data_IF_011460805351
#
_entry.id   IF_011460805351
#
_cell.length_a   1.000
_cell.length_b   1.000
_cell.length_c   1.000
_cell.angle_alpha   90.00
_cell.angle_beta   90.00
_cell.angle_gamma   90.00
#
_symmetry.space_group_name_H-M   'P 1'
#
loop_
_entity.id
_entity.type
_entity.pdbx_description
1 polymer ?
#
# COMPACT_ATOMS: atom_id res chain seq x y z
N UNK A 1 52.28 -50.34 -38.16
CA UNK A 1 50.90 -51.43 -38.42
C UNK A 1 50.97 -51.86 -36.90
N UNK A 2 49.31 -52.31 -37.16
CA UNK A 2 48.98 -53.60 -36.57
C UNK A 2 48.22 -53.32 -34.75
N UNK A 3 47.14 -53.00 -34.74
CA UNK A 3 46.20 -53.43 -33.26
C UNK A 3 46.07 -54.80 -33.73
N UNK A 4 45.85 -55.99 -32.38
CA UNK A 4 44.95 -55.50 -31.67
C UNK A 4 45.07 -56.10 -30.20
N UNK A 5 44.47 -56.83 -29.32
CA UNK A 5 43.04 -56.90 -28.59
C UNK A 5 42.66 -56.86 -26.75
N UNK A 6 41.81 -56.13 -27.06
CA UNK A 6 40.64 -56.33 -25.43
C UNK A 6 41.35 -57.19 -24.06
N UNK A 7 41.07 -57.15 -23.04
CA UNK A 7 40.17 -57.88 -22.40
C UNK A 7 39.83 -57.03 -21.51
N UNK A 8 38.56 -57.35 -20.56
CA UNK A 8 37.95 -56.16 -19.68
C UNK A 8 38.12 -56.49 -18.21
N UNK A 9 37.39 -55.96 -17.32
CA UNK A 9 37.20 -55.40 -15.88
C UNK A 9 38.04 -54.58 -15.16
N UNK A 10 36.92 -53.50 -14.38
CA UNK A 10 37.63 -52.94 -13.06
C UNK A 10 36.88 -51.49 -12.86
N UNK A 11 35.51 -51.24 -12.73
CA UNK A 11 35.16 -50.25 -11.61
C UNK A 11 35.61 -49.15 -11.91
N UNK A 12 34.50 -48.18 -11.88
CA UNK A 12 34.87 -46.51 -11.39
C UNK A 12 33.74 -45.91 -12.11
N UNK A 13 32.72 -44.94 -11.34
CA UNK A 13 31.86 -44.11 -11.85
C UNK A 13 32.66 -43.13 -13.08
N UNK A 14 32.08 -42.38 -14.26
CA UNK A 14 31.73 -41.29 -14.62
C UNK A 14 30.72 -40.69 -15.52
N UNK A 15 29.60 -39.88 -15.51
CA UNK A 15 29.49 -39.11 -16.23
C UNK A 15 28.77 -38.90 -17.85
N UNK A 16 27.46 -39.99 -17.36
CA UNK A 16 26.90 -39.92 -18.61
C UNK A 16 26.39 -38.34 -19.43
N UNK A 17 26.90 -37.80 -20.36
CA UNK A 17 27.14 -36.52 -21.32
C UNK A 17 25.41 -36.64 -22.02
N UNK A 18 25.42 -35.05 -22.03
CA UNK A 18 24.45 -34.39 -23.02
C UNK A 18 22.80 -34.97 -23.14
N UNK A 19 22.21 -34.55 -22.73
CA UNK A 19 21.04 -33.93 -23.27
C UNK A 19 21.81 -32.31 -23.94
N UNK A 20 21.29 -32.21 -25.17
CA UNK A 20 21.31 -30.57 -25.38
C UNK A 20 20.61 -30.10 -25.23
N UNK A 21 20.11 -28.58 -24.20
CA UNK A 21 19.46 -27.98 -24.50
C UNK A 21 19.94 -26.95 -24.01
N UNK A 22 20.30 -25.78 -24.40
CA UNK A 22 21.39 -24.98 -24.49
C UNK A 22 21.32 -24.08 -23.48
N UNK A 23 23.03 -23.27 -23.13
CA UNK A 23 22.84 -22.11 -21.79
C UNK A 23 21.54 -20.85 -22.29
N UNK A 24 20.56 -21.35 -22.09
CA UNK A 24 19.68 -20.16 -21.30
C UNK A 24 20.09 -20.36 -19.60
N UNK A 25 21.37 -19.98 -19.16
CA UNK A 25 21.28 -18.89 -17.67
C UNK A 25 20.45 -18.59 -17.60
N UNK A 26 19.32 -18.69 -16.86
CA UNK A 26 17.92 -18.17 -16.94
C UNK A 26 17.81 -16.96 -16.55
N UNK A 27 17.83 -15.36 -17.13
CA UNK A 27 17.35 -14.69 -16.65
C UNK A 27 16.02 -14.47 -16.14
N UNK A 28 16.11 -13.86 -14.81
CA UNK A 28 15.18 -13.95 -14.16
C UNK A 28 14.44 -13.11 -14.46
N UNK A 29 13.50 -13.26 -15.56
CA UNK A 29 13.06 -12.27 -16.65
C UNK A 29 11.36 -11.68 -15.61
N UNK A 30 11.39 -10.85 -15.70
CA UNK A 30 10.55 -10.31 -15.02
C UNK A 30 9.59 -10.80 -14.22
N UNK A 31 10.12 -10.06 -12.66
CA UNK A 31 9.49 -10.27 -10.85
C UNK A 31 7.75 -9.84 -11.67
N UNK A 32 7.51 -11.67 -11.41
CA UNK A 32 6.11 -11.66 -11.09
C UNK A 32 5.41 -11.18 -9.78
N UNK A 33 4.58 -9.88 -9.75
CA UNK A 33 4.02 -9.07 -8.84
C UNK A 33 2.67 -9.84 -8.18
N UNK A 34 2.09 -10.05 -6.92
CA UNK A 34 2.84 -10.04 -6.16
C UNK A 34 4.19 -11.32 -5.63
N UNK A 35 4.85 -11.23 -5.26
CA UNK A 35 6.07 -11.44 -5.20
C UNK A 35 5.80 -12.82 -4.13
N UNK A 36 7.20 -13.92 -4.48
CA UNK A 36 7.24 -15.39 -3.64
C UNK A 36 7.10 -14.52 -1.94
N UNK A 37 8.28 -13.58 -1.69
CA UNK A 37 7.90 -12.56 -0.13
C UNK A 37 7.76 -11.59 -0.53
N UNK A 38 6.12 -10.87 -0.03
CA UNK A 38 5.61 -10.06 -0.12
C UNK A 38 4.99 -9.55 1.12
N UNK A 39 4.81 -8.06 1.58
CA UNK A 39 4.01 -7.81 2.51
C UNK A 39 3.30 -6.71 2.35
N UNK A 40 2.21 -6.70 3.88
CA UNK A 40 0.95 -6.03 3.19
C UNK A 40 1.25 -4.00 3.26
N UNK A 41 2.27 -3.55 3.89
CA UNK A 41 2.73 -2.20 4.02
C UNK A 41 2.64 -1.52 4.93
N UNK A 42 2.51 -2.16 6.26
CA UNK A 42 2.44 -0.52 7.09
C UNK A 42 3.67 -1.39 8.36
N UNK A 43 4.28 -0.18 8.48
CA UNK A 43 5.27 -1.04 9.35
C UNK A 43 5.36 -0.26 10.97
N UNK A 44 5.57 -0.37 12.09
CA UNK A 44 6.15 0.08 13.55
C UNK A 44 7.02 1.39 12.82
N UNK A 45 6.13 2.63 13.71
CA UNK A 45 7.49 3.47 13.76
C UNK A 45 7.90 3.41 14.87
N UNK A 46 9.09 3.77 14.92
CA UNK A 46 10.23 4.26 15.52
C UNK A 46 9.79 5.27 16.77
N UNK A 47 10.32 5.13 18.00
CA UNK A 47 10.20 6.21 18.80
C UNK A 47 10.50 7.58 18.28
N UNK A 48 11.78 7.92 17.58
CA UNK A 48 11.67 9.04 16.88
C UNK A 48 10.78 9.68 16.24
N UNK A 49 10.38 9.10 15.41
CA UNK A 49 9.28 9.20 14.29
C UNK A 49 7.86 10.03 15.87
N UNK A 50 7.80 8.73 16.84
CA UNK A 50 6.39 9.08 17.97
C UNK A 50 6.60 10.79 18.20
N UNK A 51 7.95 10.62 18.60
CA UNK A 51 8.60 11.92 19.41
C UNK A 51 8.00 13.11 18.59
N UNK A 52 8.54 12.82 17.12
CA UNK A 52 8.35 13.65 16.26
C UNK A 52 6.90 14.21 15.94
N UNK A 53 5.76 13.48 15.98
CA UNK A 53 4.60 13.61 15.82
C UNK A 53 3.83 14.27 16.94
N UNK A 54 4.41 13.73 18.34
CA UNK A 54 4.08 14.48 19.35
C UNK A 54 4.56 15.81 19.07
N UNK A 55 5.64 16.31 18.96
CA UNK A 55 5.95 17.65 19.01
C UNK A 55 5.30 18.14 18.01
N UNK A 56 5.36 17.80 17.05
CA UNK A 56 4.35 18.75 15.82
C UNK A 56 2.69 19.31 16.34
N UNK A 57 2.32 17.85 17.27
CA UNK A 57 0.91 18.32 17.70
C UNK A 57 0.52 19.00 18.85
N UNK A 58 1.89 19.40 19.45
CA UNK A 58 1.81 20.76 20.78
C UNK A 58 2.50 21.73 19.92
N UNK A 59 2.89 21.84 18.28
CA UNK A 59 3.37 22.63 18.37
C UNK A 59 4.84 23.25 18.25
N UNK A 60 5.69 22.06 19.04
CA UNK A 60 7.02 22.31 19.26
C UNK A 60 7.72 22.40 17.96
N UNK A 61 7.33 21.75 16.75
CA UNK A 61 8.42 22.02 15.87
C UNK A 61 7.33 22.09 14.41
N UNK A 62 7.37 22.56 13.04
CA UNK A 62 6.82 22.67 11.93
C UNK A 62 6.27 21.54 11.23
N UNK A 63 5.60 21.38 9.90
CA UNK A 63 5.16 20.42 9.26
C UNK A 63 5.88 19.95 8.39
N UNK A 64 7.13 20.99 8.07
CA UNK A 64 8.17 20.93 7.42
C UNK A 64 9.28 20.09 7.87
N UNK A 65 9.53 20.19 9.23
CA UNK A 65 10.09 19.83 10.12
C UNK A 65 10.13 18.53 10.73
N UNK A 66 8.87 18.12 10.99
CA UNK A 66 8.33 16.37 10.68
C UNK A 66 8.58 15.87 9.33
N UNK A 67 8.30 16.82 8.12
CA UNK A 67 8.45 15.98 6.82
C UNK A 67 9.60 15.16 6.78
N UNK A 68 10.93 16.25 7.36
CA UNK A 68 12.12 15.87 7.31
C UNK A 68 12.52 14.39 7.86
N UNK A 69 11.80 14.84 9.08
CA UNK A 69 12.04 13.49 10.10
C UNK A 69 11.26 11.99 9.22
N UNK A 70 10.22 12.48 9.11
CA UNK A 70 9.50 11.15 8.12
C UNK A 70 10.19 10.50 7.24
N UNK A 71 10.93 11.70 6.29
CA UNK A 71 11.25 11.34 5.09
C UNK A 71 12.96 10.26 5.55
N UNK A 72 13.22 10.54 6.58
CA UNK A 72 14.71 9.77 6.97
C UNK A 72 14.20 8.80 7.46
N UNK A 73 12.80 8.43 8.21
CA UNK A 73 12.62 7.34 8.65
C UNK A 73 12.35 6.65 7.73
N UNK A 74 11.62 7.04 6.30
CA UNK A 74 11.18 5.99 5.49
C UNK A 74 11.95 5.81 4.32
N UNK A 75 13.32 6.50 4.62
CA UNK A 75 14.50 6.46 3.54
C UNK A 75 15.45 4.97 4.72
N UNK A 76 15.20 5.10 5.83
CA UNK A 76 15.73 4.21 6.48
C UNK A 76 15.05 2.62 6.88
N UNK A 77 13.57 2.85 6.65
CA UNK A 77 12.91 1.56 6.38
C UNK A 77 13.06 0.93 5.22
N UNK A 78 13.78 1.96 3.84
CA UNK A 78 13.84 1.48 2.90
C UNK A 78 15.15 0.27 2.94
N UNK A 79 16.19 0.76 3.28
CA UNK A 79 17.00 0.04 3.26
C UNK A 79 17.38 -1.36 4.37
N UNK A 80 15.79 -1.55 5.28
CA UNK A 80 16.27 -2.07 5.89
C UNK A 80 15.12 -3.79 5.20
N UNK A 81 13.64 -2.86 4.26
CA UNK A 81 13.78 -3.75 3.62
C UNK A 81 14.47 -4.56 2.20
N UNK A 82 15.25 -3.61 1.97
CA UNK A 82 16.27 -3.82 0.80
C UNK A 82 16.92 -4.94 1.58
N UNK A 83 17.73 -4.83 2.81
CA UNK A 83 18.86 -5.79 3.94
C UNK A 83 17.63 -7.27 4.13
N UNK A 84 16.60 -7.02 3.88
CA UNK A 84 16.03 -8.14 4.39
C UNK A 84 15.15 -8.97 3.24
N UNK A 85 15.87 -8.67 1.90
CA UNK A 85 15.08 -9.38 0.83
C UNK A 85 13.83 -8.83 0.16
N UNK A 86 13.11 -7.65 0.59
CA UNK A 86 12.33 -7.31 -0.59
C UNK A 86 12.17 -6.78 -1.70
N UNK A 87 11.31 -7.50 -2.59
CA UNK A 87 11.62 -6.58 -3.84
C UNK A 87 9.99 -5.74 -3.87
N UNK A 88 9.09 -5.53 -3.44
CA UNK A 88 8.16 -4.74 -3.19
C UNK A 88 8.34 -3.72 -1.84
N UNK A 89 8.79 -2.76 -2.20
CA UNK A 89 8.94 -1.40 -1.27
C UNK A 89 7.96 -0.66 -1.01
N UNK A 90 8.11 -0.33 0.45
CA UNK A 90 6.52 0.64 0.90
C UNK A 90 6.75 1.73 1.53
N UNK A 91 6.75 2.91 1.87
CA UNK A 91 6.70 3.94 2.75
C UNK A 91 6.40 3.91 4.73
N UNK A 92 6.07 2.45 4.83
CA UNK A 92 5.54 1.77 6.01
C UNK A 92 4.80 2.42 6.59
N UNK A 93 3.73 2.70 6.01
CA UNK A 93 2.77 4.06 6.22
C UNK A 93 2.99 5.22 7.35
N UNK A 94 4.43 5.29 7.66
CA UNK A 94 4.98 6.11 8.55
C UNK A 94 4.45 7.59 9.05
N UNK A 95 4.02 7.66 7.66
CA UNK A 95 3.48 9.74 7.68
C UNK A 95 1.91 9.44 8.06
N UNK A 96 1.30 8.50 7.95
CA UNK A 96 -0.22 8.24 8.21
C UNK A 96 -0.72 8.36 9.44
N UNK A 97 -1.92 9.08 9.98
CA UNK A 97 -2.47 8.62 11.21
C UNK A 97 -3.21 7.56 11.45
N UNK A 98 -4.11 7.21 10.05
CA UNK A 98 -4.71 6.35 9.98
C UNK A 98 -4.24 5.51 8.22
N UNK A 99 -4.46 4.77 8.28
CA UNK A 99 -4.04 3.76 7.30
C UNK A 99 -5.19 4.42 6.01
N UNK A 100 -6.34 4.68 6.11
CA UNK A 100 -7.47 4.67 5.81
C UNK A 100 -8.24 6.32 5.34
N UNK A 101 -8.12 7.27 6.64
CA UNK A 101 -8.76 7.81 6.82
C UNK A 101 -8.22 8.99 6.43
N UNK A 102 -6.62 9.09 6.30
CA UNK A 102 -6.37 10.36 5.86
C UNK A 102 -5.82 10.50 4.39
N UNK A 103 -6.05 9.07 3.94
CA UNK A 103 -6.63 8.85 2.39
C UNK A 103 -8.03 9.39 2.05
N UNK A 104 -8.86 9.33 2.89
CA UNK A 104 -10.27 9.06 1.75
C UNK A 104 -10.46 10.59 2.18
N UNK A 105 -10.32 11.08 3.47
CA UNK A 105 -10.39 12.61 3.76
C UNK A 105 -9.77 13.79 2.59
N UNK A 106 -9.01 13.10 2.11
CA UNK A 106 -8.77 13.87 1.02
C UNK A 106 -9.04 13.84 -0.07
N UNK A 107 -10.23 13.24 -0.83
CA UNK A 107 -11.12 13.13 -1.41
C UNK A 107 -11.83 14.29 -1.88
N UNK A 108 -12.08 14.99 -2.86
CA UNK A 108 -13.37 15.94 -3.13
C UNK A 108 -14.67 15.34 -2.56
N UNK A 109 -15.71 16.22 -1.87
CA UNK A 109 -17.05 15.66 -1.18
C UNK A 109 -16.87 14.52 0.05
N UNK A 110 -15.88 14.61 0.85
CA UNK A 110 -15.43 13.84 1.83
C UNK A 110 -14.89 14.63 3.06
N UNK A 111 -15.15 14.71 4.31
CA UNK A 111 -13.96 15.20 5.49
C UNK A 111 -14.03 14.42 6.16
N UNK A 112 -12.82 14.69 7.23
CA UNK A 112 -12.62 14.28 8.65
C UNK A 112 -13.77 14.58 9.27
N UNK A 113 -13.94 13.87 10.12
CA UNK A 113 -14.56 14.60 11.77
C UNK A 113 -14.83 14.02 12.98
N UNK A 114 -14.99 14.28 13.94
CA UNK A 114 -15.30 13.86 15.01
C UNK A 114 -16.40 13.32 15.66
N UNK A 115 -16.64 12.04 15.61
CA UNK A 115 -17.88 11.87 16.08
C UNK A 115 -18.29 11.94 17.62
N UNK A 116 -19.49 13.05 17.72
CA UNK A 116 -20.23 13.29 19.14
C UNK A 116 -20.45 12.04 20.06
N UNK A 117 -20.59 10.94 20.02
CA UNK A 117 -20.98 9.66 19.82
C UNK A 117 -19.83 8.77 20.79
N UNK A 118 -18.67 8.92 20.05
CA UNK A 118 -17.36 8.06 20.00
C UNK A 118 -17.29 7.28 18.45
N UNK A 119 -16.34 6.93 18.58
CA UNK A 119 -15.83 6.01 17.43
C UNK A 119 -17.00 4.70 17.36
N UNK A 120 -17.84 4.44 16.14
CA UNK A 120 -19.13 3.75 16.05
C UNK A 120 -18.62 1.78 16.16
N UNK A 121 -17.02 1.59 16.71
CA UNK A 121 -16.99 0.35 16.58
C UNK A 121 -16.67 0.10 17.93
N UNK A 122 -17.10 -0.83 18.55
CA UNK A 122 -16.80 -1.27 20.19
C UNK A 122 -15.41 -2.12 19.57
N UNK A 123 -13.80 -1.48 20.14
CA UNK A 123 -12.98 -2.06 20.51
C UNK A 123 -12.20 -2.70 21.73
N UNK A 124 -12.03 -3.96 21.68
CA UNK A 124 -11.98 -4.66 23.02
C UNK A 124 -10.09 -4.15 23.36
N UNK A 125 -10.14 -2.78 24.02
CA UNK A 125 -8.77 -2.30 24.04
C UNK A 125 -9.00 -0.61 24.78
N UNK A 126 -7.45 -0.43 24.54
CA UNK A 126 -7.75 1.56 24.68
C UNK A 126 -8.38 2.19 23.48
N UNK A 127 -9.63 2.75 23.62
CA UNK A 127 -10.60 3.51 22.42
C UNK A 127 -9.75 3.91 21.71
N UNK A 128 -9.97 3.97 20.32
CA UNK A 128 -9.35 4.46 19.03
C UNK A 128 -9.68 6.13 19.56
N UNK A 129 -9.15 7.07 18.53
CA UNK A 129 -9.25 8.52 19.12
C UNK A 129 -10.84 8.14 17.89
N UNK A 130 -11.58 9.21 18.49
CA UNK A 130 -13.25 9.43 18.00
C UNK A 130 -12.78 10.33 16.34
N UNK A 131 -12.04 9.75 15.41
CA UNK A 131 -11.93 9.97 13.85
C UNK A 131 -12.48 9.20 13.26
N UNK A 132 -13.36 9.89 12.12
CA UNK A 132 -13.98 9.32 11.19
C UNK A 132 -14.24 10.40 9.78
N UNK A 133 -14.37 9.28 8.89
CA UNK A 133 -14.79 10.65 7.62
C UNK A 133 -16.50 10.55 7.35
N UNK A 134 -16.96 11.51 6.66
CA UNK A 134 -18.31 11.50 6.06
C UNK A 134 -18.36 12.07 5.03
N UNK A 135 -19.35 11.89 3.88
CA UNK A 135 -19.51 12.61 2.69
C UNK A 135 -20.27 13.87 2.67
N UNK A 136 -20.42 15.13 2.28
CA UNK A 136 -20.56 16.18 2.25
C UNK A 136 -20.95 16.79 0.87
N UNK A 137 -20.51 16.50 -0.11
CA UNK A 137 -20.62 16.80 -1.15
C UNK A 137 -20.92 15.72 -2.47
N UNK A 138 -20.78 15.66 -3.48
CA UNK A 138 -20.37 14.66 -4.11
C UNK A 138 -19.36 14.09 -4.69
N UNK A 139 -18.60 12.76 -4.67
CA UNK A 139 -17.39 12.35 -4.27
C UNK A 139 -16.67 12.67 -5.98
N UNK A 140 -15.17 13.27 -6.06
CA UNK A 140 -14.69 12.80 -7.38
C UNK A 140 -13.02 13.08 -6.72
N UNK A 141 -11.94 12.46 -7.38
CA UNK A 141 -10.61 12.60 -7.24
C UNK A 141 -9.94 13.90 -6.51
N UNK A 142 -9.14 14.23 -6.00
CA UNK A 142 -8.57 15.39 -5.56
C UNK A 142 -7.29 15.23 -6.67
N UNK A 143 -7.23 15.44 -7.61
CA UNK A 143 -5.24 15.64 -8.89
C UNK A 143 -4.18 16.48 -7.84
N UNK A 144 -4.45 16.90 -6.65
CA UNK A 144 -3.17 17.35 -5.82
C UNK A 144 -3.25 16.02 -4.60
N UNK A 145 -4.19 15.25 -4.38
CA UNK A 145 -4.05 14.43 -3.57
C UNK A 145 -2.76 14.53 -2.65
N UNK A 146 -2.36 14.44 -1.33
CA UNK A 146 -0.76 14.62 -1.07
C UNK A 146 -0.31 12.99 -0.75
N UNK A 147 -1.01 11.85 -0.55
CA UNK A 147 -0.05 10.95 -0.98
C UNK A 147 0.61 10.64 -2.44
N UNK A 148 0.09 11.28 -3.61
CA UNK A 148 0.66 11.39 -4.86
C UNK A 148 1.92 11.83 -4.21
N UNK A 149 2.61 12.90 -3.58
CA UNK A 149 3.54 13.44 -3.52
C UNK A 149 4.48 12.20 -2.42
N UNK A 150 4.11 11.72 -1.32
CA UNK A 150 4.19 10.60 -0.85
C UNK A 150 4.89 9.54 -1.82
N UNK A 151 3.87 9.16 -2.83
CA UNK A 151 4.21 8.25 -3.60
C UNK A 151 5.69 8.58 -4.42
N UNK A 152 5.71 9.75 -4.92
CA UNK A 152 6.67 10.61 -5.74
C UNK A 152 8.09 10.02 -4.88
N UNK A 153 8.18 10.81 -4.03
CA UNK A 153 9.25 10.51 -2.87
C UNK A 153 9.94 8.85 -2.77
N UNK A 154 8.63 8.04 -2.20
CA UNK A 154 8.97 6.46 -2.26
C UNK A 154 10.04 5.80 -3.45
N UNK A 155 9.40 6.32 -4.88
CA UNK A 155 9.03 6.20 -6.22
C UNK A 155 10.80 6.19 -6.37
N UNK A 156 11.10 7.61 -6.00
CA UNK A 156 12.89 8.38 -6.37
C UNK A 156 13.32 7.10 -5.42
N UNK A 157 13.47 7.29 -4.24
CA UNK A 157 14.31 6.07 -3.58
C UNK A 157 14.36 4.79 -3.84
N UNK A 158 13.38 3.92 -4.40
CA UNK A 158 13.29 2.77 -4.58
C UNK A 158 13.91 2.59 -6.37
N UNK A 159 13.72 3.25 -7.46
CA UNK A 159 14.22 3.32 -8.41
C UNK A 159 15.44 3.37 -8.79
N UNK A 160 16.19 3.65 -7.88
CA UNK A 160 17.81 3.26 -8.45
C UNK A 160 18.03 2.06 -8.51
N UNK A 161 17.45 1.22 -8.20
CA UNK A 161 17.80 -0.57 -8.47
C UNK A 161 16.40 -1.31 -8.76
N UNK A 162 16.66 -1.12 -10.12
CA UNK A 162 15.81 -2.59 -10.84
C UNK A 162 15.71 -3.79 -10.37
N UNK A 163 16.31 -4.25 -9.31
CA UNK A 163 15.70 -4.95 -8.68
C UNK A 163 14.23 -4.95 -7.72
N UNK A 164 14.00 -3.34 -7.33
CA UNK A 164 12.85 -3.69 -6.32
C UNK A 164 11.67 -2.91 -7.31
N UNK A 165 10.56 -2.26 -6.91
CA UNK A 165 9.27 -1.76 -7.00
C UNK A 165 8.76 -0.64 -5.78
N UNK A 166 8.79 0.51 -6.16
CA UNK A 166 7.66 1.14 -5.21
C UNK A 166 6.09 0.28 -5.22
N UNK A 167 6.09 0.04 -4.12
CA UNK A 167 4.53 -0.36 -3.85
C UNK A 167 3.87 0.52 -2.31
N UNK A 168 2.24 0.61 -3.00
CA UNK A 168 1.73 1.94 -1.99
C UNK A 168 -0.16 0.92 -1.77
N UNK A 169 -0.21 1.05 -0.42
CA UNK A 169 -1.58 0.96 -0.25
C UNK A 169 -2.70 2.02 -0.18
N UNK A 170 -3.55 1.37 -0.85
CA UNK A 170 -4.50 2.83 -0.85
C UNK A 170 -6.00 2.16 -0.42
N UNK A 171 -6.99 2.78 0.61
CA UNK A 171 -8.03 1.92 1.22
C UNK A 171 -9.11 1.91 -0.07
N UNK A 172 -9.80 0.31 0.09
CA UNK A 172 -10.49 -0.46 -0.92
C UNK A 172 -11.73 1.14 -0.77
N UNK A 173 -12.98 1.03 -2.22
CA UNK A 173 -14.11 2.42 -2.18
C UNK A 173 -14.63 1.59 -0.96
N UNK A 174 -14.81 0.34 -1.17
CA UNK A 174 -15.55 -0.11 0.23
C UNK A 174 -15.91 0.54 1.64
N UNK A 175 -14.63 1.04 1.91
CA UNK A 175 -14.41 1.89 3.59
C UNK A 175 -15.38 3.21 3.30
N UNK A 176 -15.77 3.96 1.94
CA UNK A 176 -16.66 4.75 2.28
C UNK A 176 -17.96 4.27 2.37
N UNK A 177 -18.42 3.03 1.38
CA UNK A 177 -19.92 2.39 1.71
C UNK A 177 -19.92 2.07 2.71
N UNK A 178 -19.15 1.18 3.34
CA UNK A 178 -19.27 0.55 4.67
C UNK A 178 -20.04 1.60 5.56
N UNK A 179 -19.00 2.92 5.68
CA UNK A 179 -18.82 4.28 6.76
C UNK A 179 -20.69 4.84 6.57
N UNK A 180 -20.79 4.87 5.48
CA UNK A 180 -21.90 5.78 4.85
C UNK A 180 -23.19 4.87 5.14
N UNK A 181 -23.30 3.82 4.71
CA UNK A 181 -24.33 2.86 4.31
C UNK A 181 -24.53 1.99 5.11
N UNK A 182 -23.41 1.07 6.30
CA UNK A 182 -23.39 0.29 6.98
C UNK A 182 -23.27 0.43 7.95
N UNK A 183 -22.53 1.39 8.47
CA UNK A 183 -21.82 1.26 9.84
C UNK A 183 -22.05 3.04 10.30
N UNK A 184 -22.49 3.87 9.72
CA UNK A 184 -22.58 5.39 10.14
C UNK A 184 -23.50 6.02 11.55
N UNK A 185 -23.50 6.85 11.91
CA UNK A 185 -23.51 6.49 12.82
C UNK A 185 -24.61 7.90 13.74
N UNK A 186 -25.77 7.86 12.32
CA UNK A 186 -26.70 8.94 11.58
C UNK A 186 -26.27 10.22 11.65
N UNK A 187 -25.17 10.68 11.12
CA UNK A 187 -24.95 11.40 10.58
C UNK A 187 -24.42 11.63 8.77
N UNK A 188 -24.36 10.17 8.21
CA UNK A 188 -24.87 10.29 6.62
C UNK A 188 -25.86 11.26 6.23
N UNK A 189 -24.80 11.93 4.94
CA UNK A 189 -25.64 13.21 4.41
C UNK A 189 -26.01 12.84 2.96
N UNK A 190 -25.19 10.94 2.96
CA UNK A 190 -25.52 10.52 1.32
C UNK A 190 -27.24 10.73 0.67
N UNK A 191 -28.02 10.64 1.18
CA UNK A 191 -29.30 10.53 0.33
C UNK A 191 -30.02 12.55 0.43
N UNK A 192 -28.92 13.16 0.74
CA UNK A 192 -29.05 14.51 0.62
C UNK A 192 -28.47 15.17 -0.41
N UNK A 193 -27.15 14.21 -0.93
CA UNK A 193 -26.48 15.03 -1.86
C UNK A 193 -26.49 14.06 -3.35
N UNK A 194 -26.88 12.49 -3.04
CA UNK A 194 -27.40 12.09 -4.18
C UNK A 194 -28.70 11.52 -4.01
N UNK A 195 -29.53 11.79 -5.01
CA UNK A 195 -31.01 11.36 -5.63
C UNK A 195 -31.45 10.20 -5.07
N UNK A 196 -30.34 8.93 -6.09
CA UNK A 196 -30.39 7.45 -5.91
C UNK A 196 -28.89 6.80 -5.45
N UNK A 197 -28.83 5.52 -4.70
CA UNK A 197 -27.38 5.23 -4.42
C UNK A 197 -26.25 4.50 -5.85
N UNK A 198 -27.19 4.74 -7.03
CA UNK A 198 -26.69 4.24 -8.49
C UNK A 198 -25.80 5.28 -8.70
N UNK A 199 -26.09 7.11 -8.36
CA UNK A 199 -25.66 8.01 -8.88
C UNK A 199 -23.93 7.93 -7.86
N UNK A 200 -24.22 7.59 -6.50
CA UNK A 200 -23.28 7.68 -5.64
C UNK A 200 -22.50 6.57 -6.56
N UNK A 201 -22.76 5.47 -6.73
CA UNK A 201 -21.87 4.15 -6.55
C UNK A 201 -20.92 4.45 -8.03
N UNK A 202 -21.94 5.45 -9.31
CA UNK A 202 -20.84 5.49 -10.15
C UNK A 202 -20.09 6.83 -9.88
N UNK A 203 -20.12 7.54 -9.13
CA UNK A 203 -19.30 8.66 -8.78
C UNK A 203 -18.07 7.99 -7.96
N UNK A 204 -17.95 7.49 -6.97
CA UNK A 204 -17.21 6.56 -6.36
C UNK A 204 -16.19 5.25 -7.45
N UNK A 205 -16.93 5.03 -8.15
CA UNK A 205 -16.13 4.18 -9.16
C UNK A 205 -15.26 5.16 -9.97
N UNK A 206 -15.82 5.95 -10.62
CA UNK A 206 -15.15 7.27 -11.24
C UNK A 206 -13.93 7.98 -10.88
N UNK A 207 -14.20 7.69 -9.12
CA UNK A 207 -13.26 8.58 -8.22
C UNK A 207 -11.93 7.34 -8.69
N UNK A 208 -12.11 6.65 -8.01
CA UNK A 208 -11.16 4.97 -7.98
C UNK A 208 -10.72 4.90 -9.00
N UNK A 209 -11.46 5.04 -10.57
CA UNK A 209 -10.67 4.68 -11.72
C UNK A 209 -9.46 6.41 -12.22
N UNK A 210 -10.26 7.50 -11.05
CA UNK A 210 -8.98 8.31 -11.59
C UNK A 210 -7.80 8.55 -10.43
N UNK A 211 -8.27 7.95 -9.47
CA UNK A 211 -7.33 6.96 -8.41
C UNK A 211 -6.00 6.19 -9.05
N UNK A 212 -7.06 5.12 -9.62
CA UNK A 212 -5.50 4.50 -10.21
C UNK A 212 -4.91 4.54 -11.63
N UNK A 213 -5.64 6.06 -12.27
CA UNK A 213 -5.02 6.69 -13.08
C UNK A 213 -3.61 7.55 -12.66
N UNK A 214 -4.13 8.58 -11.98
CA UNK A 214 -3.08 9.61 -11.40
C UNK A 214 -1.68 8.69 -10.62
N UNK A 215 -2.09 7.52 -10.60
CA UNK A 215 -0.75 7.03 -9.44
C UNK A 215 -0.20 5.92 -10.78
N UNK A 216 -1.05 5.77 -12.26
CA UNK A 216 0.01 5.18 -12.87
C UNK A 216 0.48 6.58 -13.66
N UNK A 217 0.08 7.64 -13.92
CA UNK A 217 0.67 8.81 -14.62
C UNK A 217 2.15 9.00 -13.77
N UNK A 218 1.82 8.73 -12.58
CA UNK A 218 3.51 9.03 -11.60
C UNK A 218 4.19 8.18 -11.90
N UNK A 219 3.68 6.70 -12.91
CA UNK A 219 4.44 5.83 -13.06
C UNK A 219 4.77 4.59 -12.21
N UNK A 220 3.76 4.27 -11.00
CA UNK A 220 3.06 3.24 -10.53
C UNK A 220 3.19 2.08 -11.06
N UNK A 221 3.27 0.94 -10.62
CA UNK A 221 3.59 -0.11 -11.09
C UNK A 221 2.54 -1.47 -9.81
N UNK A 222 2.45 -0.76 -8.77
CA UNK A 222 2.46 -1.85 -7.80
C UNK A 222 1.43 -1.13 -6.74
N UNK A 223 0.18 -1.01 -7.16
CA UNK A 223 -1.02 -0.35 -6.22
C UNK A 223 -1.79 -1.34 -5.38
N UNK A 224 -1.90 -1.54 -3.93
CA UNK A 224 -2.39 -2.39 -3.46
C UNK A 224 -4.07 -1.43 -2.78
N UNK A 225 -5.09 -2.31 -2.92
CA UNK A 225 -6.35 -1.70 -2.51
C UNK A 225 -6.64 -2.38 -0.94
N UNK A 226 -6.60 -1.99 -0.01
CA UNK A 226 -6.88 -2.21 1.43
C UNK A 226 -8.27 -2.13 1.56
N UNK A 227 -9.10 -3.59 1.80
CA UNK A 227 -10.40 -3.94 2.15
C UNK A 227 -11.00 -5.28 3.24
N UNK A 228 -11.12 -3.94 4.51
CA UNK A 228 -10.64 -5.16 5.93
C UNK A 228 -12.54 -5.48 5.87
N UNK A 229 -13.61 -5.37 4.82
CA UNK A 229 -15.03 -5.02 5.06
C UNK A 229 -15.57 -6.12 4.33
N UNK A 230 -14.40 -7.12 3.25
CA UNK A 230 -14.91 -8.51 3.28
C UNK A 230 -15.58 -9.34 3.97
N UNK A 231 -14.91 -9.26 5.20
CA UNK A 231 -15.24 -10.27 6.21
C UNK A 231 -16.90 -9.92 7.46
N UNK A 232 -17.27 -8.18 6.87
CA UNK A 232 -18.12 -8.02 7.48
C UNK A 232 -19.57 -8.90 6.77
N UNK A 233 -19.05 -8.85 5.58
CA UNK A 233 -20.38 -9.64 4.50
C UNK A 233 -20.46 -11.15 4.58
N UNK A 234 -19.56 -11.97 5.43
CA UNK A 234 -18.99 -13.26 5.50
C UNK A 234 -20.10 -13.45 6.86
N UNK A 235 -20.89 -12.88 7.26
CA UNK A 235 -20.94 -13.05 8.52
C UNK A 235 -22.72 -13.56 8.34
N UNK A 236 -23.19 -13.60 7.03
CA UNK A 236 -25.08 -13.86 6.73
C UNK A 236 -24.74 -14.99 5.68
#
# INVERSE_FOLDING_TARGET
MNRPFVSDAGKGAFLYKKLIGGDRMRTMDKKEIPFTVDHVGSFLRSERLKTARENFSEGNITKEQLRVIENEEIENLIEQEKSAGLHGITDGELRRSFWHLDFLEHLNGVEGYVPEGGYNQKFHGKAAPSYNIRVTGRISFNKNHPFLEDFAFLKDKVESDESLIAKVSVPSPNMILRQELLANDGNSRIHQIYSDLSSFYHDLSQTYKEVIHAYYEKDCRYLQFDDTNWAVFSRY
#
